data_IF_657134570987
#
_entry.id   IF_657134570987
#
_cell.length_a   1.000
_cell.length_b   1.000
_cell.length_c   1.000
_cell.angle_alpha   90.00
_cell.angle_beta   90.00
_cell.angle_gamma   90.00
#
_symmetry.space_group_name_H-M   'P 1'
#
loop_
_entity.id
_entity.type
_entity.pdbx_description
1 polymer ?
#
# COMPACT_ATOMS: atom_id res chain seq x y z
N UNK A 1 -28.74 -30.24 -12.50
CA UNK A 1 -28.79 -28.62 -12.33
C UNK A 1 -29.94 -28.26 -11.80
N UNK A 2 -30.12 -27.71 -10.55
CA UNK A 2 -31.32 -27.18 -9.53
C UNK A 2 -31.37 -25.77 -10.08
N UNK A 3 -32.54 -25.21 -10.54
CA UNK A 3 -32.69 -23.74 -11.11
C UNK A 3 -32.76 -23.33 -9.86
N UNK A 4 -31.82 -21.97 -10.10
CA UNK A 4 -31.72 -20.97 -8.96
C UNK A 4 -32.93 -20.04 -8.81
N UNK A 5 -33.80 -19.35 -7.93
CA UNK A 5 -35.05 -18.71 -7.44
C UNK A 5 -34.59 -17.29 -8.07
N UNK A 6 -35.40 -16.74 -8.62
CA UNK A 6 -34.96 -15.23 -9.39
C UNK A 6 -35.81 -14.31 -7.83
N UNK A 7 -34.97 -13.21 -7.69
CA UNK A 7 -35.49 -12.53 -5.98
C UNK A 7 -37.08 -12.14 -6.78
N UNK A 8 -37.69 -11.75 -6.19
CA UNK A 8 -39.35 -11.17 -5.74
C UNK A 8 -38.93 -9.30 -6.03
N UNK A 9 -39.06 -8.87 -7.24
CA UNK A 9 -39.23 -7.37 -6.75
C UNK A 9 -40.09 -6.71 -6.00
N UNK A 10 -39.37 -5.82 -5.02
CA UNK A 10 -40.75 -5.49 -4.06
C UNK A 10 -41.82 -4.67 -4.60
N UNK A 11 -42.90 -5.12 -4.63
CA UNK A 11 -43.89 -4.21 -5.25
C UNK A 11 -44.64 -2.72 -4.22
N UNK A 12 -44.17 -1.58 -3.83
CA UNK A 12 -44.69 -0.57 -3.59
C UNK A 12 -45.84 -0.41 -4.11
N UNK A 13 -47.14 -0.94 -3.23
CA UNK A 13 -48.04 -0.31 -3.42
C UNK A 13 -48.45 0.47 -2.53
N UNK A 14 -49.01 1.67 -3.24
CA UNK A 14 -49.67 3.08 -3.04
C UNK A 14 -50.42 2.49 -1.96
N UNK A 15 -49.83 3.29 -0.80
CA UNK A 15 -51.07 3.47 0.64
C UNK A 15 -51.59 4.43 0.16
N UNK A 16 -53.38 3.69 -0.37
CA UNK A 16 -54.31 4.71 0.12
C UNK A 16 -55.05 5.01 1.07
N UNK A 17 -54.80 6.19 1.83
CA UNK A 17 -55.44 6.86 2.75
C UNK A 17 -57.00 7.38 2.34
N UNK A 18 -57.72 6.45 2.63
CA UNK A 18 -59.50 7.01 2.43
C UNK A 18 -59.53 7.84 3.52
N UNK A 19 -59.85 9.30 3.25
CA UNK A 19 -60.50 10.25 4.00
C UNK A 19 -61.99 10.25 4.37
N UNK A 20 -62.45 9.58 4.78
CA UNK A 20 -64.07 9.95 4.76
C UNK A 20 -64.43 11.44 4.63
N UNK A 21 -64.68 11.54 3.55
CA UNK A 21 -65.15 12.79 3.03
C UNK A 21 -64.45 13.55 1.72
N UNK A 22 -64.16 12.27 0.96
CA UNK A 22 -64.33 12.58 -0.68
C UNK A 22 -63.04 13.03 -1.22
N UNK A 23 -61.89 13.21 -0.51
CA UNK A 23 -60.99 13.84 -0.84
C UNK A 23 -59.72 12.99 -0.79
N UNK A 24 -59.09 12.42 -1.78
CA UNK A 24 -57.86 11.18 -2.10
C UNK A 24 -56.96 11.87 -2.33
N UNK A 25 -56.14 11.99 -1.59
CA UNK A 25 -54.93 12.69 -1.42
C UNK A 25 -52.93 11.35 -1.43
N UNK A 26 -53.25 11.53 -3.05
CA UNK A 26 -51.90 10.72 -3.57
C UNK A 26 -50.33 11.29 -3.58
N UNK A 27 -49.63 10.38 -2.50
CA UNK A 27 -48.16 10.77 -2.23
C UNK A 27 -47.87 11.14 -3.32
N UNK A 28 -46.83 12.19 -3.94
CA UNK A 28 -46.14 12.30 -4.67
C UNK A 28 -45.44 13.38 -5.47
N UNK A 29 -46.64 15.06 -4.68
CA UNK A 29 -46.52 16.03 -5.17
C UNK A 29 -46.42 16.79 -3.95
N UNK A 30 -46.43 18.05 -4.10
CA UNK A 30 -46.38 19.24 -2.60
C UNK A 30 -47.93 19.75 -3.33
N UNK A 31 -49.18 18.95 -2.58
CA UNK A 31 -50.34 19.42 -2.40
C UNK A 31 -50.81 20.53 -0.89
N UNK A 32 -51.10 21.60 -1.66
CA UNK A 32 -50.72 22.54 -1.03
C UNK A 32 -52.83 22.69 -1.17
N UNK A 33 -53.32 22.36 0.02
CA UNK A 33 -54.82 21.95 0.31
C UNK A 33 -55.04 23.70 1.51
N UNK A 34 -55.69 24.31 0.69
CA UNK A 34 -56.30 26.11 1.01
C UNK A 34 -58.07 25.53 1.47
N UNK A 35 -58.40 25.07 2.20
CA UNK A 35 -59.94 25.26 2.11
C UNK A 35 -60.11 24.63 3.37
N UNK A 36 -61.69 24.86 3.94
CA UNK A 36 -61.99 24.53 5.12
C UNK A 36 -62.75 23.03 4.62
N UNK A 37 -61.90 21.76 5.06
CA UNK A 37 -62.72 20.47 5.30
C UNK A 37 -63.69 20.65 6.40
N UNK A 38 -64.93 20.70 6.00
CA UNK A 38 -66.40 20.97 6.41
C UNK A 38 -66.14 19.41 6.57
N UNK A 39 -66.04 18.50 8.01
CA UNK A 39 -67.18 17.24 8.49
C UNK A 39 -67.86 18.17 9.75
N UNK A 40 -68.77 16.85 9.94
CA UNK A 40 -69.72 17.27 11.74
C UNK A 40 -68.99 18.10 12.19
N UNK A 41 -67.66 18.20 13.03
CA UNK A 41 -66.87 19.44 13.46
C UNK A 41 -66.21 19.97 12.84
N UNK A 42 -65.72 21.42 12.83
CA UNK A 42 -64.46 21.94 12.24
C UNK A 42 -63.21 21.85 12.76
N UNK A 43 -62.73 20.83 12.17
CA UNK A 43 -61.48 21.12 11.97
C UNK A 43 -60.36 21.66 11.41
N UNK A 44 -59.54 22.74 11.92
CA UNK A 44 -59.09 23.30 11.08
C UNK A 44 -57.63 22.96 11.19
N UNK A 45 -57.41 21.85 10.55
CA UNK A 45 -55.81 21.19 10.64
C UNK A 45 -54.55 22.11 9.22
N UNK A 46 -54.15 22.52 10.11
CA UNK A 46 -52.87 23.08 9.05
C UNK A 46 -51.44 22.20 9.28
N UNK A 47 -51.33 21.80 8.16
CA UNK A 47 -50.37 21.22 8.44
C UNK A 47 -49.04 21.74 7.36
N UNK A 48 -48.49 22.05 8.03
CA UNK A 48 -47.00 22.70 7.67
C UNK A 48 -46.30 21.56 7.14
N UNK A 49 -46.48 21.31 5.38
CA UNK A 49 -45.05 20.15 5.26
C UNK A 49 -43.88 21.33 4.90
N UNK A 50 -42.98 20.85 5.94
CA UNK A 50 -41.73 21.80 6.25
C UNK A 50 -40.81 21.00 4.88
N UNK A 51 -40.93 21.09 3.56
CA UNK A 51 -40.19 20.64 2.65
C UNK A 51 -38.23 20.76 3.00
N UNK A 52 -37.96 19.42 3.89
CA UNK A 52 -36.48 20.18 3.99
C UNK A 52 -35.21 19.04 2.91
N UNK A 53 -36.10 19.70 1.91
CA UNK A 53 -34.89 19.40 0.90
C UNK A 53 -34.30 20.58 0.72
N UNK A 54 -32.74 20.10 0.82
CA UNK A 54 -31.45 20.44 0.89
C UNK A 54 -31.24 21.68 -0.31
N UNK A 55 -31.66 23.03 -0.54
CA UNK A 55 -31.57 24.22 -1.03
C UNK A 55 -30.02 24.14 -2.10
N UNK A 56 -30.30 24.22 -3.27
CA UNK A 56 -29.60 24.21 -4.26
C UNK A 56 -28.20 24.59 -4.07
N UNK A 57 -27.82 26.41 -2.78
CA UNK A 57 -26.47 26.41 -2.87
C UNK A 57 -26.17 25.94 -1.43
N UNK A 58 -26.95 24.79 -0.26
CA UNK A 58 -26.32 24.38 0.42
C UNK A 58 -25.70 22.61 -0.14
N UNK A 59 -26.52 22.22 -0.97
CA UNK A 59 -25.99 21.00 -2.04
C UNK A 59 -24.59 21.77 -2.48
N UNK A 60 -24.21 23.07 -3.46
CA UNK A 60 -23.30 23.45 -3.86
C UNK A 60 -22.33 23.83 -2.67
N UNK A 61 -22.94 24.10 -1.39
CA UNK A 61 -21.80 24.61 -0.15
C UNK A 61 -20.87 23.54 0.04
N UNK A 62 -21.80 22.04 0.74
CA UNK A 62 -21.67 20.47 0.90
C UNK A 62 -20.46 20.27 0.07
N UNK A 63 -20.47 19.91 -1.75
CA UNK A 63 -19.77 19.72 -2.37
C UNK A 63 -18.27 20.33 -3.11
N UNK A 64 -18.59 21.93 -2.31
CA UNK A 64 -16.89 22.29 -2.48
C UNK A 64 -16.78 21.95 -0.97
N UNK A 65 -17.35 21.82 0.30
CA UNK A 65 -16.73 21.45 1.19
C UNK A 65 -15.97 20.20 0.87
N UNK A 66 -17.07 19.23 1.13
CA UNK A 66 -16.21 17.76 0.80
C UNK A 66 -15.12 17.84 -0.46
N UNK A 67 -15.05 18.50 -1.45
CA UNK A 67 -14.19 18.70 -2.71
C UNK A 67 -12.75 19.52 -1.86
N UNK A 68 -13.00 20.04 -1.04
CA UNK A 68 -11.74 21.13 -0.14
C UNK A 68 -11.22 19.57 0.59
N UNK A 69 -11.98 19.20 1.39
CA UNK A 69 -11.88 18.35 2.40
C UNK A 69 -10.96 16.90 2.13
N UNK A 70 -11.90 16.19 0.50
CA UNK A 70 -10.81 15.71 -0.27
C UNK A 70 -9.26 15.97 -0.46
N UNK A 71 -9.54 17.52 -1.29
CA UNK A 71 -7.96 17.15 -1.91
C UNK A 71 -7.26 18.29 -0.63
N UNK A 72 -7.56 18.55 0.43
CA UNK A 72 -6.37 18.66 1.35
C UNK A 72 -5.78 17.10 1.97
N UNK A 73 -6.57 16.47 1.99
CA UNK A 73 -6.35 14.85 2.74
C UNK A 73 -5.16 14.62 2.25
N UNK A 74 -5.96 14.25 0.44
CA UNK A 74 -4.77 13.80 -0.40
C UNK A 74 -3.46 14.82 -0.59
N UNK A 75 -3.44 15.72 -0.66
CA UNK A 75 -1.97 16.79 -0.51
C UNK A 75 -1.24 16.41 1.25
N UNK A 76 -1.95 16.26 2.21
CA UNK A 76 -1.62 16.02 3.72
C UNK A 76 -0.89 14.21 2.89
N UNK A 77 -1.46 13.31 2.34
CA UNK A 77 -1.19 12.33 1.98
C UNK A 77 0.23 11.93 1.74
N UNK A 78 0.02 12.48 0.33
CA UNK A 78 1.78 13.26 -0.92
C UNK A 78 2.85 13.87 0.20
N UNK A 79 2.46 14.91 1.26
CA UNK A 79 3.50 15.18 1.96
C UNK A 79 4.01 14.35 3.11
N UNK A 80 2.83 13.61 3.86
CA UNK A 80 3.59 12.47 4.64
C UNK A 80 4.41 11.81 3.80
N UNK A 81 3.97 10.44 2.70
CA UNK A 81 4.50 10.01 1.73
C UNK A 81 5.64 10.78 1.51
N UNK A 82 5.91 11.73 0.99
CA UNK A 82 7.79 12.31 0.68
C UNK A 82 8.77 12.12 2.04
N UNK A 83 7.71 13.01 3.35
CA UNK A 83 8.35 13.26 4.62
C UNK A 83 9.32 11.89 5.08
N UNK A 84 8.49 10.60 4.65
CA UNK A 84 8.96 9.31 5.37
C UNK A 84 9.51 8.70 4.50
N UNK A 85 9.60 8.95 3.04
CA UNK A 85 10.46 8.19 1.99
C UNK A 85 11.71 9.08 1.95
N UNK A 86 11.99 10.12 2.42
CA UNK A 86 12.84 11.38 2.50
C UNK A 86 14.56 10.67 2.35
N UNK A 87 14.76 9.97 3.74
CA UNK A 87 15.53 9.52 3.68
C UNK A 87 16.05 7.85 2.54
N UNK A 88 15.71 7.41 2.34
CA UNK A 88 15.53 6.59 1.23
C UNK A 88 15.78 7.14 0.11
N UNK A 89 15.03 8.35 -0.38
CA UNK A 89 15.07 8.83 -1.74
C UNK A 89 16.33 9.51 -1.54
N UNK A 90 16.68 10.24 -0.74
CA UNK A 90 18.41 10.65 -0.58
C UNK A 90 19.13 9.75 -0.59
N UNK A 91 19.14 8.27 -0.14
CA UNK A 91 20.13 7.19 -0.75
C UNK A 91 20.01 6.58 -1.92
N UNK A 92 18.74 6.88 -2.78
CA UNK A 92 18.71 6.20 -4.68
C UNK A 92 19.46 6.81 -4.93
N UNK A 93 19.41 8.31 -4.57
CA UNK A 93 19.87 9.85 -5.50
C UNK A 93 21.56 9.55 -6.01
N UNK A 94 21.94 8.95 -4.22
CA UNK A 94 23.80 8.69 -5.03
C UNK A 94 23.88 7.53 -5.89
N UNK A 95 24.60 7.91 -6.78
CA UNK A 95 25.51 6.89 -7.90
C UNK A 95 25.67 5.66 -7.05
N UNK A 96 25.18 4.32 -7.63
CA UNK A 96 26.27 3.40 -7.07
C UNK A 96 26.41 2.37 -8.48
N UNK A 97 27.45 1.71 -8.61
CA UNK A 97 28.34 1.75 -9.66
C UNK A 97 27.55 -0.01 -9.79
N UNK A 98 26.38 -0.25 -10.13
CA UNK A 98 25.98 -1.82 -9.90
C UNK A 98 26.93 -2.69 -11.84
N UNK A 99 27.52 -3.38 -11.14
CA UNK A 99 28.32 -4.63 -12.27
C UNK A 99 28.11 -5.94 -12.25
N UNK A 100 27.88 -6.68 -13.62
CA UNK A 100 27.75 -8.27 -13.34
C UNK A 100 28.29 -8.84 -12.54
N UNK A 101 29.66 -8.55 -12.74
CA UNK A 101 30.43 -9.12 -12.10
C UNK A 101 30.31 -9.12 -10.36
N UNK A 102 30.05 -7.75 -9.94
CA UNK A 102 29.60 -7.59 -8.18
C UNK A 102 28.44 -8.42 -8.19
N UNK A 103 27.10 -8.56 -9.25
CA UNK A 103 26.18 -9.59 -9.09
C UNK A 103 26.41 -11.21 -9.22
N UNK A 104 27.38 -11.23 -9.68
CA UNK A 104 27.97 -13.11 -10.20
C UNK A 104 28.70 -13.57 -8.43
N UNK A 105 29.67 -12.43 -8.10
CA UNK A 105 30.14 -12.50 -6.91
C UNK A 105 29.07 -12.45 -5.63
N UNK A 106 28.14 -12.18 -5.35
CA UNK A 106 27.17 -11.97 -4.88
C UNK A 106 26.67 -13.31 -4.41
N UNK A 107 25.84 -13.93 -5.99
CA UNK A 107 25.37 -14.68 -5.99
C UNK A 107 26.17 -16.23 -5.71
N UNK A 108 27.51 -16.12 -6.23
CA UNK A 108 28.09 -17.24 -5.71
C UNK A 108 28.33 -17.23 -4.30
N UNK A 109 28.47 -16.17 -3.51
CA UNK A 109 28.62 -16.14 -2.29
C UNK A 109 27.22 -16.98 -1.01
N UNK A 110 26.13 -16.10 -2.09
CA UNK A 110 24.42 -17.19 -1.65
C UNK A 110 24.64 -18.35 -1.87
N UNK A 111 24.79 -19.58 -3.28
CA UNK A 111 25.16 -20.07 -3.36
C UNK A 111 25.95 -21.22 -2.26
N UNK A 112 27.38 -20.27 -2.13
CA UNK A 112 27.90 -21.14 -0.97
C UNK A 112 27.15 -21.67 0.25
N UNK A 113 26.71 -20.33 0.86
CA UNK A 113 25.40 -20.19 2.25
C UNK A 113 24.56 -21.54 1.99
N UNK A 114 23.93 -21.60 0.74
CA UNK A 114 22.91 -22.46 0.45
C UNK A 114 23.38 -23.92 0.65
N UNK A 115 25.00 -24.27 0.19
CA UNK A 115 25.16 -25.28 0.07
C UNK A 115 25.73 -25.69 1.14
N UNK A 116 25.89 -24.99 2.93
CA UNK A 116 26.06 -25.34 3.80
C UNK A 116 25.51 -26.60 4.51
N UNK A 117 25.80 -27.90 5.10
CA UNK A 117 24.95 -28.65 6.20
C UNK A 117 24.07 -28.10 6.75
N UNK A 118 22.84 -28.57 7.28
CA UNK A 118 22.30 -27.86 7.98
C UNK A 118 22.63 -27.58 9.48
N UNK A 119 21.83 -26.49 10.05
CA UNK A 119 22.75 -25.78 11.47
C UNK A 119 24.40 -25.90 10.72
N UNK A 120 25.14 -25.43 10.25
CA UNK A 120 26.62 -25.03 10.18
C UNK A 120 26.52 -23.19 9.91
N UNK A 121 27.05 -22.48 10.96
CA UNK A 121 27.62 -21.08 10.81
C UNK A 121 28.10 -21.02 10.06
N UNK A 122 27.84 -19.72 9.19
CA UNK A 122 28.36 -18.98 8.62
C UNK A 122 28.72 -17.54 8.82
N UNK A 123 29.50 -17.22 8.40
CA UNK A 123 29.62 -15.24 8.18
C UNK A 123 29.89 -15.03 6.52
N UNK A 124 29.18 -13.89 6.44
CA UNK A 124 28.97 -13.50 5.30
C UNK A 124 28.95 -12.25 5.07
N UNK A 125 29.92 -11.30 4.31
CA UNK A 125 29.94 -9.96 4.27
C UNK A 125 29.60 -9.50 2.84
N UNK A 126 28.55 -8.22 2.33
CA UNK A 126 28.41 -7.98 1.24
C UNK A 126 28.80 -6.32 1.45
N UNK A 127 29.05 -5.43 0.54
CA UNK A 127 28.50 -4.23 -0.01
C UNK A 127 27.42 -3.82 -0.46
N UNK A 128 26.77 -2.43 -0.90
CA UNK A 128 25.88 -1.84 -1.14
C UNK A 128 26.09 -2.48 -2.75
N UNK A 129 26.82 -1.91 -3.29
CA UNK A 129 27.23 -2.13 -4.56
C UNK A 129 26.84 -4.13 -5.20
N UNK A 130 27.45 -4.65 -4.25
CA UNK A 130 26.84 -6.50 -4.24
C UNK A 130 25.59 -6.46 -4.68
N UNK A 131 24.76 -6.32 -3.28
CA UNK A 131 23.50 -6.40 -3.37
C UNK A 131 22.85 -5.85 -4.41
N UNK A 132 23.04 -4.35 -4.85
CA UNK A 132 22.27 -3.45 -5.74
C UNK A 132 22.53 -4.24 -7.37
N UNK A 133 24.42 -4.92 -7.36
CA UNK A 133 24.48 -5.51 -8.48
C UNK A 133 23.64 -6.97 -8.85
N UNK A 134 23.55 -7.52 -7.49
CA UNK A 134 22.34 -9.00 -7.78
C UNK A 134 21.02 -8.17 -8.39
N UNK A 135 20.23 -7.41 -7.29
CA UNK A 135 18.86 -7.12 -7.42
C UNK A 135 18.76 -6.87 -9.23
N UNK A 136 19.55 -5.98 -9.37
CA UNK A 136 19.46 -5.48 -10.44
C UNK A 136 19.73 -6.24 -11.97
N UNK A 137 20.50 -7.28 -12.11
CA UNK A 137 21.12 -8.28 -13.17
C UNK A 137 20.56 -10.12 -12.55
N UNK A 138 20.27 -10.19 -11.47
CA UNK A 138 19.70 -11.67 -10.94
C UNK A 138 18.67 -11.80 -11.07
N UNK A 139 18.15 -11.22 -10.07
CA UNK A 139 16.36 -11.46 -9.19
C UNK A 139 15.88 -10.32 -9.98
N UNK A 140 15.86 -9.20 -10.47
CA UNK A 140 14.90 -8.51 -10.39
C UNK A 140 14.50 -8.72 -12.34
N UNK A 141 14.88 -9.56 -13.17
CA UNK A 141 14.73 -10.19 -14.79
C UNK A 141 13.86 -11.37 -13.57
N UNK A 142 14.03 -12.07 -13.02
CA UNK A 142 13.44 -12.91 -12.46
C UNK A 142 11.67 -13.00 -12.00
N UNK A 143 11.79 -11.55 -10.94
CA UNK A 143 10.42 -11.00 -10.52
C UNK A 143 9.83 -10.02 -11.09
N UNK A 144 10.05 -9.65 -12.12
CA UNK A 144 10.07 -8.34 -13.06
C UNK A 144 10.22 -7.24 -12.47
N UNK A 145 11.16 -6.97 -11.60
CA UNK A 145 11.67 -5.63 -11.23
C UNK A 145 13.01 -5.11 -11.66
N UNK A 146 12.95 -4.34 -11.98
CA UNK A 146 14.08 -3.03 -12.62
C UNK A 146 14.43 -2.62 -11.40
N UNK A 147 14.98 -2.51 -10.46
CA UNK A 147 15.39 -2.17 -9.64
C UNK A 147 16.91 -2.19 -8.59
N UNK A 148 16.84 -1.02 -7.88
CA UNK A 148 17.98 -1.40 -7.10
C UNK A 148 17.77 -1.55 -5.42
N UNK A 149 18.85 -2.24 -4.78
CA UNK A 149 18.97 -1.63 -2.91
C UNK A 149 19.82 -0.83 -2.71
N UNK A 150 19.48 0.12 -1.50
CA UNK A 150 20.64 0.72 -0.75
C UNK A 150 20.21 0.51 0.88
N UNK A 151 21.36 1.06 1.13
CA UNK A 151 21.34 0.67 2.40
C UNK A 151 20.87 1.76 3.54
N UNK A 152 20.66 2.49 4.70
CA UNK A 152 20.49 2.92 4.97
C UNK A 152 20.82 3.32 6.65
N UNK A 153 20.78 4.34 6.93
CA UNK A 153 21.57 4.73 8.61
C UNK A 153 20.57 4.13 9.97
N UNK A 154 19.22 4.03 8.93
CA UNK A 154 18.32 3.56 10.26
C UNK A 154 18.46 1.99 10.33
N UNK A 155 19.52 1.27 9.68
CA UNK A 155 19.46 -0.07 10.08
C UNK A 155 18.80 -0.78 8.76
N UNK A 156 18.55 -0.04 7.71
CA UNK A 156 17.23 -0.91 7.16
C UNK A 156 17.88 -0.66 5.65
N UNK A 157 16.90 -1.50 4.81
CA UNK A 157 17.45 -2.00 3.27
C UNK A 157 16.85 -1.61 2.48
N UNK A 158 16.74 -0.31 1.36
CA UNK A 158 15.96 0.05 0.56
C UNK A 158 15.49 -0.41 -0.24
N UNK A 159 14.65 -1.22 -1.05
CA UNK A 159 14.44 -1.72 -2.52
C UNK A 159 13.71 -0.43 -3.47
N UNK A 160 13.95 -0.08 -4.47
CA UNK A 160 13.50 1.06 -5.29
C UNK A 160 13.69 0.74 -6.85
N UNK A 161 12.46 0.57 -8.11
CA UNK A 161 12.41 0.47 -8.97
C UNK A 161 11.13 0.20 -9.34
N UNK A 162 11.01 -0.03 -10.86
CA UNK A 162 10.01 -0.11 -11.41
C UNK A 162 9.35 -1.86 -11.43
N UNK A 163 8.55 -2.00 -11.09
CA UNK A 163 7.68 -3.48 -10.62
C UNK A 163 6.28 -4.42 -11.69
N UNK A 164 6.57 -5.59 -12.50
CA UNK A 164 5.62 -5.23 -13.25
C UNK A 164 4.29 -5.74 -12.79
N UNK A 165 4.25 -6.49 -11.14
CA UNK A 165 3.43 -6.88 -10.50
C UNK A 165 2.01 -5.50 -10.06
N UNK A 166 2.74 -4.12 -10.32
CA UNK A 166 1.64 -3.21 -10.41
C UNK A 166 2.02 -2.25 -11.21
N UNK A 167 1.67 -2.78 -12.43
CA UNK A 167 1.61 -2.20 -13.30
C UNK A 167 3.13 -1.51 -14.28
N UNK A 168 4.35 -1.51 -14.01
CA UNK A 168 5.92 -0.96 -13.64
C UNK A 168 5.50 0.40 -13.50
N UNK A 169 5.05 0.74 -12.18
CA UNK A 169 5.23 1.82 -11.45
C UNK A 169 5.94 1.59 -10.94
N UNK A 170 6.82 2.22 -10.46
CA UNK A 170 8.06 2.61 -9.39
C UNK A 170 7.34 2.15 -7.79
N UNK A 171 7.91 0.94 -7.16
CA UNK A 171 7.84 0.83 -5.92
C UNK A 171 9.21 1.21 -4.67
N UNK A 172 8.86 1.17 -3.78
CA UNK A 172 10.05 1.36 -2.87
C UNK A 172 9.52 0.48 -1.58
N UNK A 173 10.31 -0.19 -0.79
CA UNK A 173 10.04 -1.13 -0.19
C UNK A 173 11.69 -0.79 0.85
N UNK A 174 10.84 -0.64 1.64
CA UNK A 174 11.79 -0.62 3.06
C UNK A 174 11.49 -1.16 4.03
N UNK A 175 13.08 -2.44 4.46
CA UNK A 175 12.79 -3.08 4.93
C UNK A 175 13.83 -3.12 6.39
N UNK A 176 13.77 -4.28 7.18
CA UNK A 176 14.80 -4.47 7.82
C UNK A 176 15.14 -6.22 8.34
N UNK A 177 16.42 -6.53 8.52
CA UNK A 177 16.73 -7.85 8.76
C UNK A 177 16.48 -8.63 9.74
N UNK A 178 15.11 -9.33 9.86
CA UNK A 178 15.27 -9.89 10.94
C UNK A 178 16.41 -11.06 11.90
N UNK A 179 16.61 -10.86 12.78
CA UNK A 179 17.38 -11.97 13.37
C UNK A 179 16.60 -13.38 14.01
N UNK A 180 17.13 -14.35 14.13
CA UNK A 180 17.22 -15.93 14.33
C UNK A 180 15.47 -15.68 14.31
N UNK A 181 14.86 -15.78 13.58
CA UNK A 181 13.35 -16.06 12.87
C UNK A 181 13.71 -16.05 10.85
N UNK A 182 12.76 -16.52 10.24
CA UNK A 182 12.20 -16.27 9.20
C UNK A 182 10.72 -15.72 8.89
N UNK A 183 10.65 -15.41 7.86
CA UNK A 183 11.63 -14.73 6.57
C UNK A 183 12.37 -13.70 7.11
N UNK A 184 13.99 -13.61 6.81
CA UNK A 184 15.07 -12.44 6.86
C UNK A 184 14.85 -11.16 6.76
N UNK A 185 13.70 -10.84 5.63
CA UNK A 185 13.32 -9.22 5.22
C UNK A 185 12.14 -8.99 5.49
N UNK A 186 12.10 -8.41 6.76
CA UNK A 186 10.73 -7.66 6.59
C UNK A 186 10.34 -6.34 6.61
N UNK A 187 9.37 -6.32 5.90
CA UNK A 187 8.95 -5.20 5.50
C UNK A 187 8.17 -4.27 6.26
N UNK A 188 9.27 -2.95 6.78
CA UNK A 188 8.59 -1.80 7.57
C UNK A 188 7.79 -0.91 7.00
N UNK A 189 8.14 -0.51 5.36
CA UNK A 189 7.38 0.36 4.36
C UNK A 189 7.39 -0.13 3.20
N UNK A 190 5.99 0.42 2.58
CA UNK A 190 5.92 0.73 1.24
C UNK A 190 5.43 1.85 0.61
N UNK A 191 6.02 1.89 -0.91
CA UNK A 191 5.27 3.06 -1.58
C UNK A 191 5.32 2.85 -2.63
N UNK A 192 4.47 3.76 -3.48
CA UNK A 192 4.31 3.12 -5.23
C UNK A 192 4.27 4.76 -5.63
N UNK A 193 4.82 4.99 -6.58
CA UNK A 193 5.11 6.37 -7.40
C UNK A 193 3.54 5.99 -8.00
N UNK A 194 2.72 7.46 -7.75
CA UNK A 194 1.40 7.39 -7.82
C UNK A 194 2.04 8.53 -9.57
N UNK A 195 2.12 9.49 -9.26
CA UNK A 195 2.55 10.38 -10.12
C UNK A 195 4.38 10.32 -10.54
N UNK A 196 4.65 10.81 -11.50
CA UNK A 196 6.14 10.84 -11.82
C UNK A 196 6.44 12.15 -12.08
N UNK A 197 5.80 12.54 -11.11
CA UNK A 197 6.64 14.65 -11.00
C UNK A 197 8.09 14.27 -10.31
N UNK A 198 8.79 13.73 -11.34
CA UNK A 198 10.38 14.09 -11.12
C UNK A 198 10.32 12.57 -9.64
N UNK A 199 12.28 12.46 -9.68
CA UNK A 199 12.30 11.58 -9.00
C UNK A 199 11.45 11.11 -7.28
N UNK A 200 11.05 12.58 -6.97
CA UNK A 200 10.97 12.89 -5.03
C UNK A 200 9.98 12.97 -5.03
N UNK A 201 8.98 13.05 -5.89
CA UNK A 201 7.47 12.88 -5.77
C UNK A 201 6.17 11.92 -6.28
N UNK A 202 5.64 12.27 -5.90
CA UNK A 202 4.60 11.48 -5.99
C UNK A 202 4.24 10.05 -5.65
N UNK A 203 5.40 9.47 -4.25
CA UNK A 203 5.19 8.35 -3.74
C UNK A 203 4.50 8.50 -2.60
N UNK A 204 3.61 7.46 -2.44
CA UNK A 204 2.25 7.38 -1.87
C UNK A 204 2.33 6.19 -0.83
N UNK A 205 2.41 5.96 0.33
CA UNK A 205 2.46 4.73 1.24
C UNK A 205 1.20 3.70 1.11
N UNK A 206 1.66 2.70 0.65
CA UNK A 206 0.76 1.62 0.32
C UNK A 206 1.04 -0.01 1.69
N UNK A 207 -0.42 -0.30 1.78
CA UNK A 207 -0.28 -1.42 2.36
C UNK A 207 0.40 -2.43 2.17
N UNK A 208 1.03 -3.25 3.07
CA UNK A 208 1.95 -4.27 3.41
C UNK A 208 1.40 -5.17 1.87
N UNK A 209 0.20 -5.78 1.56
CA UNK A 209 -0.34 -6.51 0.64
C UNK A 209 -0.47 -6.22 -0.31
N UNK A 210 -0.08 -4.74 -1.02
CA UNK A 210 -0.09 -4.39 -2.10
C UNK A 210 1.70 -4.80 -3.07
N UNK A 211 2.55 -5.27 -2.27
CA UNK A 211 3.72 -4.96 -2.27
C UNK A 211 4.61 -6.72 -1.78
N UNK A 212 3.71 -7.38 -0.84
CA UNK A 212 3.93 -8.90 -0.10
C UNK A 212 4.34 -9.74 -1.26
N UNK A 213 4.14 -9.82 -2.58
CA UNK A 213 4.33 -10.84 -3.35
C UNK A 213 5.87 -10.65 -4.11
N UNK A 214 5.94 -9.26 -4.13
CA UNK A 214 7.64 -8.63 -4.37
C UNK A 214 7.64 -9.49 -3.11
N UNK A 215 8.36 -8.80 -2.01
CA UNK A 215 8.90 -9.40 -0.68
C UNK A 215 9.10 -10.89 -0.16
N UNK A 216 8.30 -11.40 -0.85
CA UNK A 216 8.12 -12.83 -0.99
C UNK A 216 9.31 -13.66 -1.82
N UNK A 217 9.09 -12.62 -3.07
CA UNK A 217 10.03 -13.43 -3.91
C UNK A 217 11.52 -13.08 -3.52
N UNK A 218 11.46 -12.00 -3.49
CA UNK A 218 12.83 -10.99 -2.05
C UNK A 218 13.24 -11.98 -0.86
N UNK A 219 12.57 -12.68 -0.52
CA UNK A 219 12.80 -13.32 0.69
C UNK A 219 12.90 -14.92 0.66
N UNK A 220 12.65 -15.75 -1.31
CA UNK A 220 12.61 -16.40 -1.14
C UNK A 220 14.15 -16.74 -2.08
N UNK A 221 14.38 -15.67 -2.60
CA UNK A 221 15.95 -15.75 -3.08
C UNK A 221 17.03 -15.35 -2.23
N UNK A 222 16.80 -14.56 -1.61
CA UNK A 222 17.82 -14.01 -0.46
C UNK A 222 17.86 -14.21 0.94
N UNK A 223 16.62 -14.96 1.33
CA UNK A 223 16.71 -15.75 2.50
C UNK A 223 16.15 -16.94 2.85
N UNK A 224 15.56 -17.54 1.71
CA UNK A 224 15.77 -18.90 2.65
C UNK A 224 16.18 -20.38 2.34
N UNK A 225 17.60 -19.60 2.84
CA UNK A 225 18.55 -20.79 2.63
C UNK A 225 19.00 -20.68 4.49
N UNK A 226 18.68 -19.82 4.88
CA UNK A 226 19.59 -19.55 6.16
C UNK A 226 18.77 -18.71 7.30
N UNK A 227 18.95 -18.67 8.60
CA UNK A 227 18.78 -17.65 9.64
C UNK A 227 19.78 -17.19 9.95
N UNK A 228 19.81 -15.82 10.12
CA UNK A 228 20.15 -14.73 10.36
C UNK A 228 20.78 -14.64 12.03
N UNK A 229 21.71 -14.74 12.84
CA UNK A 229 22.02 -14.61 14.30
C UNK A 229 22.24 -13.35 14.51
N UNK A 230 23.27 -12.58 13.89
CA UNK A 230 23.52 -11.36 13.91
C UNK A 230 23.48 -10.53 12.94
N UNK A 231 23.50 -8.94 12.84
CA UNK A 231 23.58 -8.34 11.60
C UNK A 231 24.34 -7.29 11.96
N UNK A 232 25.16 -6.86 11.44
CA UNK A 232 26.49 -5.80 11.62
C UNK A 232 25.99 -4.90 10.24
N UNK A 233 25.37 -3.70 10.47
CA UNK A 233 25.42 -2.58 9.54
C UNK A 233 26.37 -1.78 9.07
N UNK A 234 26.64 -1.23 7.90
CA UNK A 234 28.01 -0.57 8.08
C UNK A 234 27.55 0.89 8.96
N UNK A 235 28.95 1.56 8.79
CA UNK A 235 28.85 2.66 9.20
C UNK A 235 28.31 4.01 7.77
N UNK A 236 27.73 4.85 8.23
CA UNK A 236 27.59 5.80 7.41
C UNK A 236 28.46 7.36 7.60
N UNK A 237 28.83 7.55 6.04
CA UNK A 237 29.10 9.23 6.18
C UNK A 237 28.42 10.18 6.33
N UNK A 238 28.87 11.43 6.81
CA UNK A 238 27.41 12.37 6.97
C UNK A 238 26.67 13.01 5.56
N UNK A 239 26.81 12.62 4.49
CA UNK A 239 26.21 12.24 3.56
C UNK A 239 25.32 11.09 3.15
N UNK A 240 25.18 10.21 4.09
CA UNK A 240 24.55 8.93 4.20
C UNK A 240 24.88 7.80 3.36
N UNK A 241 26.63 8.30 2.88
CA UNK A 241 27.07 7.05 2.03
C UNK A 241 27.21 5.71 3.27
N UNK A 242 27.05 4.60 3.19
CA UNK A 242 27.60 3.45 3.56
C UNK A 242 29.49 3.14 3.53
N UNK A 243 29.73 3.20 4.47
CA UNK A 243 31.30 2.64 4.80
C UNK A 243 31.75 1.68 5.29
N UNK A 244 32.38 0.62 4.36
CA UNK A 244 32.37 -0.68 5.10
C UNK A 244 30.79 -1.71 4.37
N UNK A 245 31.18 -3.04 4.37
CA UNK A 245 30.33 -4.02 4.08
C UNK A 245 29.15 -4.05 5.53
N UNK A 246 27.81 -5.08 4.57
CA UNK A 246 26.89 -5.28 5.45
C UNK A 246 27.38 -6.56 6.22
N UNK A 247 27.72 -7.11 7.00
CA UNK A 247 28.26 -8.28 7.96
C UNK A 247 26.85 -9.21 8.32
N UNK A 248 27.11 -10.28 8.06
CA UNK A 248 25.72 -11.55 8.39
C UNK A 248 26.49 -12.58 8.85
N UNK A 249 26.04 -12.87 10.35
CA UNK A 249 26.33 -14.20 10.78
C UNK A 249 25.12 -15.19 11.08
N UNK A 250 25.04 -16.34 10.80
CA UNK A 250 23.59 -16.72 10.42
C UNK A 250 24.42 -18.39 10.67
N UNK A 251 23.05 -19.01 10.45
CA UNK A 251 23.27 -20.83 10.55
C UNK A 251 22.51 -21.36 9.36
N UNK A 252 22.84 -22.29 8.32
CA UNK A 252 21.81 -22.93 7.06
C UNK A 252 21.23 -23.48 7.61
N UNK A 253 20.21 -23.29 7.03
CA UNK A 253 18.89 -24.12 6.58
C UNK A 253 18.57 -24.62 5.44
N UNK A 254 18.77 -26.31 5.64
CA UNK A 254 18.42 -26.79 4.41
C UNK A 254 16.85 -27.64 4.36
N UNK A 255 15.95 -27.05 3.09
CA UNK A 255 14.99 -27.11 2.45
C UNK A 255 14.09 -27.94 4.26
N UNK A 256 13.97 -27.23 5.39
CA UNK A 256 13.35 -27.36 6.39
C UNK A 256 12.34 -25.71 6.93
N UNK A 257 11.02 -25.29 7.08
CA UNK A 257 10.64 -24.66 8.08
C UNK A 257 11.46 -24.30 8.94
N UNK A 258 11.65 -23.13 8.83
CA UNK A 258 12.22 -22.13 10.04
C UNK A 258 11.70 -22.87 11.41
N UNK A 259 12.15 -23.26 12.71
CA UNK A 259 11.87 -23.62 13.86
C UNK A 259 10.85 -22.56 14.88
#
# INVERSE_FOLDING_TARGET
>A
MPEQPTPAEPHDSPVTQNVSGGVTVQPGGDANISGDVVGRDKITTTTTVTNVGMTSEAVRRLVITVGVLVFATALCFFAFGAVTAAAALGAFARPVDSTLSAAHNFQNNLNQVAALSPRQPFQWAFEETDLSSYVRFVLGPQVGFDGRSRFLPSRQIAFQGPWSGVNNLAVMLITTLQTNSAPVYVLDRAYVQILPLGANLGWVPVPANTVQPLLDQINADLGSGFVARSVSYPNFTADGAPVGPLSLIGISIIGGTAP
#
